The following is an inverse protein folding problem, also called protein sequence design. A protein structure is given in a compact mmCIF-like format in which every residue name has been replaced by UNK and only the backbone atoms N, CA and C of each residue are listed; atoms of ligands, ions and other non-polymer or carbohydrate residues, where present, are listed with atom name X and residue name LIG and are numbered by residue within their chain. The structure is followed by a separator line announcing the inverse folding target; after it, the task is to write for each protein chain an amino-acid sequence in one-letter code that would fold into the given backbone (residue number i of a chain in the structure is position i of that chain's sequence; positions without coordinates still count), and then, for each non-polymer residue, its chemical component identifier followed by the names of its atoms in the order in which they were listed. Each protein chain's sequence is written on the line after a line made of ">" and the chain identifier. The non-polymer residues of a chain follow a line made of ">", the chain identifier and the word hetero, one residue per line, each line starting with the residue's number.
data_IF_401542065994
#
_entry.id   IF_401542065994
#
_cell.length_a   1.000
_cell.length_b   1.000
_cell.length_c   1.000
_cell.angle_alpha   90.00
_cell.angle_beta   90.00
_cell.angle_gamma   90.00
#
_symmetry.space_group_name_H-M   'P 1'
#
loop_
_entity.id
_entity.type
_entity.pdbx_description
1 polymer ?
#
# COMPACT_ATOMS: atom_id res chain seq x y z
N UNK A 1 1.60 6.63 -17.63
CA UNK A 1 2.18 5.94 -15.95
C UNK A 1 1.63 6.72 -15.29
N UNK A 2 2.00 8.10 -15.24
CA UNK A 2 1.12 8.89 -14.23
C UNK A 2 -0.55 8.65 -14.20
N UNK A 3 -1.36 9.01 -15.32
CA UNK A 3 -2.72 8.78 -15.51
C UNK A 3 -3.22 7.41 -14.74
N UNK A 4 -2.81 6.05 -14.79
CA UNK A 4 -2.56 4.83 -14.48
C UNK A 4 -2.66 5.43 -12.26
N UNK A 5 -1.40 5.97 -12.21
CA UNK A 5 -1.44 6.80 -10.69
C UNK A 5 -1.93 7.21 -10.41
N UNK A 6 -3.10 7.93 -11.38
CA UNK A 6 -3.82 9.11 -10.41
C UNK A 6 -5.64 8.27 -10.13
N UNK A 7 -5.67 7.14 -11.19
CA UNK A 7 -7.13 6.50 -11.07
C UNK A 7 -6.41 5.51 -9.53
N UNK A 8 -5.43 5.05 -9.47
CA UNK A 8 -5.20 4.33 -8.48
C UNK A 8 -5.48 5.29 -6.94
N UNK A 9 -4.74 6.57 -7.13
CA UNK A 9 -5.34 7.49 -5.93
C UNK A 9 -6.50 7.56 -5.58
N UNK A 10 -7.51 7.47 -6.89
CA UNK A 10 -9.33 7.71 -6.36
C UNK A 10 -9.43 6.35 -6.11
N UNK A 11 -9.14 5.44 -6.53
CA UNK A 11 -9.68 3.93 -6.41
C UNK A 11 -9.34 3.87 -4.59
N UNK A 12 -7.73 4.35 -3.79
CA UNK A 12 -7.67 4.12 -2.48
C UNK A 12 -8.72 5.58 -1.65
N UNK A 13 -8.86 6.61 -1.99
CA UNK A 13 -9.50 7.58 -1.94
C UNK A 13 -11.52 6.99 -1.66
N UNK A 14 -11.83 6.10 -2.49
CA UNK A 14 -12.86 5.84 -2.85
C UNK A 14 -13.41 4.77 -1.81
N UNK A 15 -12.44 3.78 -1.41
CA UNK A 15 -12.41 2.74 -0.90
C UNK A 15 -12.33 2.95 1.22
N UNK A 16 -13.45 2.37 1.55
CA UNK A 16 -13.43 2.64 2.94
C UNK A 16 -13.06 1.67 3.53
N UNK A 17 -11.94 1.68 4.35
CA UNK A 17 -10.98 0.49 5.65
C UNK A 17 -12.27 0.02 5.81
N UNK A 18 -11.58 -1.63 6.31
CA UNK A 18 -12.94 -2.21 6.83
C UNK A 18 -13.21 -1.99 8.00
N UNK A 19 -14.46 -2.15 8.48
CA UNK A 19 -14.64 -1.43 9.90
C UNK A 19 -13.68 -2.21 10.87
N UNK A 20 -13.95 -3.88 10.97
CA UNK A 20 -13.55 -4.63 11.76
C UNK A 20 -12.13 -4.60 12.37
N UNK A 21 -12.24 -4.86 13.53
CA UNK A 21 -10.79 -4.98 14.65
C UNK A 21 -10.20 -6.13 14.35
N UNK A 22 -8.65 -6.36 13.94
CA UNK A 22 -7.91 -7.59 13.21
C UNK A 22 -6.91 -7.66 14.27
N UNK A 23 -6.31 -6.39 15.21
CA UNK A 23 -5.38 -6.61 16.18
C UNK A 23 -3.72 -6.18 15.75
N UNK A 24 -3.95 -5.76 14.26
CA UNK A 24 -2.68 -5.32 13.63
C UNK A 24 -3.10 -4.29 12.75
N UNK A 25 -3.95 -3.15 13.08
CA UNK A 25 -4.56 -1.86 13.04
C UNK A 25 -3.31 -1.27 12.51
N UNK A 26 -2.17 -0.83 13.42
CA UNK A 26 -1.30 -0.41 13.58
C UNK A 26 -0.45 -0.49 12.16
N UNK A 27 0.03 -1.87 11.82
CA UNK A 27 0.55 -2.13 11.06
C UNK A 27 0.00 -2.19 9.15
N UNK A 28 -1.36 -2.29 9.39
CA UNK A 28 -2.20 -1.56 8.52
C UNK A 28 -1.97 0.17 7.91
N UNK A 29 -2.33 0.46 9.21
CA UNK A 29 -2.58 1.90 8.53
C UNK A 29 -1.10 2.39 8.48
N UNK A 30 0.59 1.95 8.91
CA UNK A 30 1.70 2.36 8.46
C UNK A 30 1.88 1.94 7.15
N UNK A 31 1.25 0.39 6.79
CA UNK A 31 1.48 -0.09 5.23
C UNK A 31 0.59 1.57 4.89
N UNK A 32 -0.54 1.53 4.72
CA UNK A 32 -1.32 2.01 3.54
C UNK A 32 -0.61 3.60 3.66
N UNK A 33 -0.14 4.44 4.74
CA UNK A 33 0.33 5.33 4.53
C UNK A 33 1.26 5.16 3.81
N UNK A 34 2.82 4.71 3.99
CA UNK A 34 3.58 4.44 3.38
C UNK A 34 3.12 4.44 2.02
N UNK A 35 2.36 3.63 1.33
CA UNK A 35 2.02 3.40 -0.27
C UNK A 35 1.07 4.91 -0.41
N UNK A 36 0.16 5.37 0.67
CA UNK A 36 -0.34 6.92 -0.37
C UNK A 36 0.10 7.90 -0.22
N UNK A 37 1.36 7.96 0.95
CA UNK A 37 2.42 9.06 0.52
C UNK A 37 3.28 9.07 -0.52
N UNK A 38 3.30 7.44 -0.61
CA UNK A 38 4.55 7.76 -1.64
C UNK A 38 3.81 7.53 -3.40
N UNK A 39 2.26 7.83 -3.46
CA UNK A 39 1.80 7.82 -4.58
C UNK A 39 1.99 9.50 -4.25
N UNK A 40 1.97 10.08 -3.54
CA UNK A 40 1.53 11.60 -3.91
C UNK A 40 3.35 12.48 -4.25
N UNK A 41 4.41 11.55 -3.61
CA UNK A 41 5.43 11.67 -3.74
C UNK A 41 5.88 11.94 -5.51
N UNK A 42 5.59 10.60 -6.14
CA UNK A 42 5.58 10.38 -7.48
C UNK A 42 4.72 11.00 -8.39
N UNK A 43 3.20 11.48 -7.59
CA UNK A 43 2.36 12.24 -8.81
C UNK A 43 2.73 13.69 -8.66
N UNK A 44 3.36 13.94 -7.54
CA UNK A 44 3.83 15.62 -7.47
C UNK A 44 5.17 15.78 -7.98
N UNK A 45 5.98 14.69 -8.68
CA UNK A 45 7.56 14.76 -9.40
C UNK A 45 8.10 15.26 -8.69
N UNK A 46 8.21 15.03 -7.33
CA UNK A 46 8.96 14.86 -6.21
C UNK A 46 10.30 13.80 -5.95
N UNK A 47 11.19 14.07 -5.41
CA UNK A 47 11.85 13.10 -4.51
C UNK A 47 12.01 12.35 -3.60
N UNK A 48 11.47 11.31 -3.55
CA UNK A 48 11.33 10.18 -2.43
C UNK A 48 12.38 10.20 -1.50
N UNK A 49 12.02 10.28 -0.04
CA UNK A 49 13.07 9.66 0.98
C UNK A 49 13.16 8.69 0.94
N UNK A 50 14.81 7.96 1.03
CA UNK A 50 15.10 7.21 0.68
C UNK A 50 14.97 5.94 1.88
N UNK A 51 14.18 6.17 3.21
CA UNK A 51 14.08 5.82 4.12
C UNK A 51 12.44 4.73 2.99
N UNK A 52 11.45 5.37 3.10
CA UNK A 52 10.49 5.44 2.50
C UNK A 52 10.46 4.68 1.06
N UNK A 53 11.71 4.90 0.18
CA UNK A 53 11.89 4.30 -0.74
C UNK A 53 12.00 2.66 -0.13
N UNK A 54 12.70 2.56 0.36
CA UNK A 54 13.28 1.18 1.00
C UNK A 54 12.34 0.33 1.23
N UNK A 55 11.51 0.79 2.47
CA UNK A 55 10.47 0.21 2.71
C UNK A 55 9.52 -0.25 1.89
N UNK A 56 9.42 0.61 1.29
CA UNK A 56 8.08 0.24 -0.53
C UNK A 56 8.68 -0.69 -1.58
N UNK A 57 9.86 -1.29 -1.20
CA UNK A 57 10.19 -2.08 -2.06
C UNK A 57 10.30 -3.58 -1.54
N UNK A 58 9.43 -3.44 -0.11
CA UNK A 58 8.72 -4.68 0.37
C UNK A 58 7.47 -4.60 0.71
N UNK A 59 6.85 -6.09 0.25
CA UNK A 59 5.02 -6.25 0.52
C UNK A 59 4.81 -6.42 1.77
N UNK A 60 3.96 -5.67 2.08
CA UNK A 60 2.75 -5.68 3.43
C UNK A 60 3.62 -7.18 4.10
N UNK A 61 3.29 -8.35 3.99
CA UNK A 61 4.11 -9.56 4.38
C UNK A 61 5.78 -9.44 4.70
N UNK A 62 6.12 -8.67 3.71
CA UNK A 62 7.79 -8.76 3.83
C UNK A 62 7.94 -7.66 5.17
N UNK A 63 7.14 -6.64 5.61
CA UNK A 63 7.43 -5.74 6.31
C UNK A 63 6.73 -6.41 7.83
N UNK A 64 5.72 -6.99 7.51
CA UNK A 64 4.89 -7.33 9.17
C UNK A 64 4.98 -9.06 9.03
N UNK A 65 5.84 -9.81 8.72
CA UNK A 65 5.78 -10.97 8.75
C UNK A 65 5.17 -12.27 10.02
N UNK A 66 5.00 -11.80 11.02
CA UNK A 66 3.93 -11.90 11.99
C UNK A 66 2.51 -12.28 11.88
N UNK A 67 1.93 -11.08 10.72
CA UNK A 67 1.07 -11.11 9.99
C UNK A 67 1.12 -12.63 8.59
N UNK A 68 0.34 -13.20 8.96
CA UNK A 68 0.54 -14.43 7.60
C UNK A 68 -0.41 -14.37 7.26
N UNK A 69 -1.31 -14.20 5.48
CA UNK A 69 -2.03 -14.62 5.08
C UNK A 69 -2.85 -15.22 5.16
N UNK A 70 -2.70 -16.35 5.82
CA UNK A 70 -3.61 -17.44 6.32
C UNK A 70 -4.44 -16.66 7.04
N UNK A 71 -4.23 -15.67 8.67
CA UNK A 71 -4.94 -15.47 9.26
C UNK A 71 -6.14 -14.27 8.92
N UNK A 72 -5.88 -13.58 7.66
CA UNK A 72 -6.60 -13.04 7.05
C UNK A 72 -7.48 -13.20 5.94
N UNK A 73 -6.75 -14.26 5.31
CA UNK A 73 -7.26 -15.22 3.96
C UNK A 73 -9.02 -15.26 3.99
N UNK A 74 -9.47 -15.81 5.31
CA UNK A 74 -10.95 -15.65 5.31
C UNK A 74 -11.96 -14.69 5.12
N UNK A 75 -11.49 -13.30 5.88
CA UNK A 75 -11.89 -11.90 5.53
C UNK A 75 -11.46 -11.72 4.10
N UNK A 76 -12.34 -12.17 3.28
CA UNK A 76 -12.45 -11.23 2.09
C UNK A 76 -12.00 -10.64 1.85
N UNK A 77 -12.66 -9.23 2.10
CA UNK A 77 -12.52 -7.93 2.20
C UNK A 77 -11.25 -7.22 2.46
N UNK A 78 -10.88 -7.23 3.74
CA UNK A 78 -9.34 -7.61 4.21
C UNK A 78 -8.39 -7.74 3.48
N UNK A 79 -8.71 -9.17 3.09
CA UNK A 79 -7.48 -9.34 2.36
C UNK A 79 -7.58 -9.09 0.97
N UNK A 80 -8.63 -8.78 0.41
CA UNK A 80 -8.56 -7.60 -0.96
C UNK A 80 -7.75 -6.46 -0.66
N UNK A 81 -7.94 -5.77 -0.24
CA UNK A 81 -7.47 -4.75 0.29
C UNK A 81 -6.27 -4.01 0.71
N UNK A 82 -5.61 -5.24 1.27
CA UNK A 82 -4.02 -5.64 1.65
C UNK A 82 -3.80 -5.64 -0.08
N UNK A 83 -4.13 -6.51 -1.04
CA UNK A 83 -3.32 -6.54 -1.93
C UNK A 83 -4.01 -5.72 -2.78
N UNK A 84 -4.92 -5.20 -3.18
CA UNK A 84 -4.86 -3.38 -3.42
C UNK A 84 -3.69 -2.34 -3.24
N UNK A 85 -3.26 -2.31 -1.79
CA UNK A 85 -2.29 -1.68 -1.74
C UNK A 85 -0.93 -1.99 -1.71
N UNK A 86 -1.14 -3.45 -1.82
CA UNK A 86 0.54 -4.03 -2.55
C UNK A 86 0.55 -3.66 -4.10
N UNK A 87 -0.86 -3.83 -5.04
CA UNK A 87 -0.61 -3.96 -6.36
C UNK A 87 0.01 -2.26 -6.79
N UNK A 88 -0.41 -1.10 -6.09
CA UNK A 88 -0.33 0.12 -5.65
C UNK A 88 0.78 0.37 -5.47
N UNK A 89 1.61 0.14 -4.57
CA UNK A 89 2.89 -0.32 -4.09
C UNK A 89 3.96 -0.59 -5.39
N UNK A 90 3.52 -1.77 -5.85
CA UNK A 90 4.40 -2.30 -6.91
C UNK A 90 4.44 -1.55 -8.40
N UNK A 91 3.21 -0.79 -8.78
CA UNK A 91 3.05 0.50 -9.88
C UNK A 91 3.60 1.55 -9.39
N UNK A 92 3.85 2.00 -7.72
CA UNK A 92 4.73 3.28 -7.53
C UNK A 92 6.43 2.51 -7.80
N UNK A 93 7.11 1.52 -7.36
CA UNK A 93 8.30 0.83 -7.32
C UNK A 93 8.25 0.88 -9.14
N UNK A 94 7.74 0.49 -9.90
CA UNK A 94 7.71 0.60 -11.17
C UNK A 94 8.17 2.08 -11.80
N UNK A 95 7.24 3.05 -11.39
CA UNK A 95 7.19 4.69 -11.82
C UNK A 95 8.62 4.88 -11.24
N UNK A 96 9.07 4.31 -10.38
CA UNK A 96 10.63 5.06 -9.83
C UNK A 96 11.88 4.55 -10.17
N UNK A 97 11.26 3.53 -11.32
CA UNK A 97 12.95 2.53 -11.93
C UNK A 97 12.97 2.73 -13.24
N UNK A 98 11.73 4.05 -13.68
CA UNK A 98 12.10 4.50 -15.28
C UNK A 98 12.17 5.88 -15.01
#
# INVERSE_FOLDING_TARGET
>A
MFEKLRKRQQELEEKPYPDELYGFEAEMNEFFMLVDGSLDYVLANKRMPRHQRRSLEKSFFELYPEIQPDMIKNDTDLYHYILLYDQVRQEICVALSN
#
